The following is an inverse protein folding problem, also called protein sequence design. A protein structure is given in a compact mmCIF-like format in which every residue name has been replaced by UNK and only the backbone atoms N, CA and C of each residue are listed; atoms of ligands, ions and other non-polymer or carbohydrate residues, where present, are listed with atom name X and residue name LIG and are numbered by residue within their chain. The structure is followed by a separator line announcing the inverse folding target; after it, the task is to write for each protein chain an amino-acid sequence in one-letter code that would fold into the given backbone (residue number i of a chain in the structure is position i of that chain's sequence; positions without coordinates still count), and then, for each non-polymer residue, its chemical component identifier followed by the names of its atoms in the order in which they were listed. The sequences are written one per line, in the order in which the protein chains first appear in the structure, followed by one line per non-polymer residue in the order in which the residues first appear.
data_IF_925721483213
#
_entry.id   IF_925721483213
#
_cell.length_a   1.000
_cell.length_b   1.000
_cell.length_c   1.000
_cell.angle_alpha   90.00
_cell.angle_beta   90.00
_cell.angle_gamma   90.00
#
_symmetry.space_group_name_H-M   'P 1'
#
loop_
_entity.id
_entity.type
_entity.pdbx_description
1 polymer ?
#
# COMPACT_ATOMS: atom_id res chain seq x y z
N UNK A 1 -5.36 -7.48 6.86
CA UNK A 1 -4.94 -6.16 7.64
C UNK A 1 -3.66 -5.86 6.58
N UNK A 2 -4.28 -4.74 5.68
CA UNK A 2 -2.84 -4.42 4.94
C UNK A 2 -1.67 -4.40 5.19
N UNK A 3 -0.57 -4.50 4.95
CA UNK A 3 1.03 -3.79 5.56
C UNK A 3 1.82 -3.69 4.97
N UNK A 4 2.10 -2.53 5.06
CA UNK A 4 3.30 -1.58 4.30
C UNK A 4 4.36 -2.88 5.00
N UNK A 5 5.32 -3.44 3.60
CA UNK A 5 6.70 -3.51 4.07
C UNK A 5 6.85 -3.77 2.84
N UNK A 6 8.50 -4.56 2.79
CA UNK A 6 9.29 -4.50 1.69
C UNK A 6 8.52 -6.02 0.87
N UNK A 7 9.05 -5.98 -0.32
CA UNK A 7 8.60 -7.22 -1.14
C UNK A 7 9.17 -8.39 -0.58
N UNK A 8 10.35 -8.06 0.39
CA UNK A 8 11.15 -9.61 0.66
C UNK A 8 10.69 -10.52 2.17
N UNK A 9 9.75 -9.30 2.22
CA UNK A 9 8.99 -9.78 3.68
C UNK A 9 7.56 -10.71 3.13
N UNK A 10 7.05 -9.89 1.92
CA UNK A 10 5.73 -10.56 1.03
C UNK A 10 6.09 -11.85 0.58
N UNK A 11 7.08 -12.30 -0.05
CA UNK A 11 7.75 -13.46 -0.34
C UNK A 11 8.03 -14.40 0.55
N UNK A 12 8.46 -14.17 1.74
CA UNK A 12 9.01 -14.82 2.73
C UNK A 12 7.33 -15.18 3.91
N UNK A 13 6.43 -14.19 3.31
CA UNK A 13 5.07 -14.81 3.86
C UNK A 13 4.24 -15.41 3.30
N UNK A 14 4.52 -15.15 1.50
CA UNK A 14 4.01 -16.11 0.67
C UNK A 14 4.56 -17.91 0.73
N UNK A 15 5.67 -17.97 1.27
CA UNK A 15 6.69 -19.20 1.19
C UNK A 15 5.87 -20.23 2.44
N UNK A 16 5.26 -19.85 3.31
CA UNK A 16 4.23 -20.21 4.09
C UNK A 16 3.17 -21.48 3.47
N UNK A 17 2.65 -20.62 2.78
CA UNK A 17 1.13 -21.10 2.05
C UNK A 17 1.66 -22.34 0.89
N UNK A 18 0.08 -23.43 1.24
CA UNK A 18 0.45 -24.44 -0.04
C UNK A 18 0.11 -23.71 -1.76
N UNK A 19 0.83 -24.92 -2.51
CA UNK A 19 1.07 -23.73 -3.78
C UNK A 19 -0.26 -23.89 -4.55
N UNK A 20 -1.31 -24.84 -3.74
CA UNK A 20 -2.75 -24.67 -4.86
C UNK A 20 -3.48 -24.15 -4.28
N UNK A 21 -3.17 -23.01 -3.48
CA UNK A 21 -4.37 -21.75 -2.22
C UNK A 21 -4.62 -20.80 -3.56
N UNK A 22 -5.86 -20.45 -3.49
CA UNK A 22 -6.21 -19.45 -4.44
C UNK A 22 -6.47 -18.45 -3.65
N UNK A 23 -5.57 -17.54 -4.42
CA UNK A 23 -5.40 -15.75 -3.53
C UNK A 23 -5.82 -14.96 -4.62
N UNK A 24 -6.35 -13.85 -3.67
CA UNK A 24 -6.18 -12.41 -4.66
C UNK A 24 -5.44 -11.15 -3.51
N UNK A 25 -4.51 -11.12 -4.34
CA UNK A 25 -3.74 -9.98 -4.17
C UNK A 25 -3.56 -8.76 -4.51
N UNK A 26 -3.38 -7.68 -3.65
CA UNK A 26 -3.45 -6.24 -4.17
C UNK A 26 -2.20 -5.73 -3.47
N UNK A 27 -1.08 -5.31 -4.47
CA UNK A 27 0.09 -4.77 -4.09
C UNK A 27 -0.36 -3.02 -4.53
N UNK A 28 0.35 -2.23 -3.28
CA UNK A 28 0.74 -0.93 -3.81
C UNK A 28 2.14 -0.39 -4.07
N UNK A 29 2.81 0.37 -4.58
CA UNK A 29 4.52 0.76 -4.58
C UNK A 29 4.45 2.43 -4.25
N UNK A 30 5.31 2.70 -4.00
CA UNK A 30 5.67 4.27 -3.88
C UNK A 30 5.44 4.81 -5.40
N UNK A 31 5.43 4.13 -6.77
CA UNK A 31 5.22 4.56 -7.86
C UNK A 31 3.54 4.83 -8.59
N UNK A 32 3.23 3.89 -7.35
CA UNK A 32 1.33 4.17 -7.31
C UNK A 32 1.30 5.57 -6.94
N UNK A 33 1.94 5.77 -5.48
CA UNK A 33 1.92 7.01 -4.98
C UNK A 33 1.74 8.41 -6.23
N UNK A 34 3.86 8.39 -6.40
CA UNK A 34 3.70 9.23 -7.39
C UNK A 34 2.80 9.04 -8.70
N UNK A 35 1.99 8.33 -9.31
CA UNK A 35 0.85 8.56 -9.89
C UNK A 35 0.07 9.32 -9.93
N UNK A 36 -0.09 9.31 -8.14
CA UNK A 36 -1.08 10.17 -8.15
C UNK A 36 -0.61 12.03 -7.92
N UNK A 37 0.73 11.88 -7.46
CA UNK A 37 0.76 13.15 -7.13
C UNK A 37 2.63 12.80 -7.75
N UNK A 38 2.95 13.32 -8.64
CA UNK A 38 5.01 12.92 -9.13
C UNK A 38 5.69 13.95 -8.47
N UNK A 39 5.38 14.88 -7.37
CA UNK A 39 5.97 16.05 -6.90
C UNK A 39 6.30 14.93 -5.06
N UNK A 40 5.28 13.67 -5.13
CA UNK A 40 6.15 12.93 -3.69
C UNK A 40 7.08 12.32 -4.04
N UNK A 41 7.78 13.04 -2.78
CA UNK A 41 9.54 12.38 -2.35
C UNK A 41 9.18 10.41 -2.04
N UNK A 42 10.10 9.88 -2.14
CA UNK A 42 10.08 8.10 -1.60
C UNK A 42 9.55 8.11 0.06
N UNK A 43 10.48 9.19 0.74
CA UNK A 43 9.77 9.38 2.25
C UNK A 43 8.15 9.37 2.21
N UNK A 44 7.35 10.15 1.88
CA UNK A 44 6.20 10.39 1.09
C UNK A 44 5.58 9.54 0.76
N UNK A 45 6.03 8.82 0.14
CA UNK A 45 5.41 7.74 -0.21
C UNK A 45 5.50 6.87 0.21
N UNK A 46 6.40 6.10 0.89
CA UNK A 46 6.45 4.78 1.76
C UNK A 46 5.72 5.45 3.37
N UNK A 47 5.72 6.50 3.31
CA UNK A 47 4.10 6.76 4.69
C UNK A 47 3.09 7.58 3.83
N UNK A 48 2.70 7.52 3.34
CA UNK A 48 1.53 7.47 2.51
C UNK A 48 1.33 6.10 2.43
N UNK A 49 1.84 5.07 1.89
CA UNK A 49 1.50 3.71 1.96
C UNK A 49 1.13 3.10 3.71
N UNK A 50 2.18 3.45 4.13
CA UNK A 50 1.64 3.66 6.04
C UNK A 50 0.44 3.57 6.45
N UNK A 51 0.15 5.04 5.76
CA UNK A 51 -1.12 5.56 6.52
C UNK A 51 -2.26 5.38 5.72
N UNK A 52 -2.48 4.42 4.17
CA UNK A 52 -3.32 3.69 4.31
C UNK A 52 -3.61 2.61 4.21
N UNK A 53 -2.39 1.90 5.07
CA UNK A 53 -2.50 0.72 5.03
C UNK A 53 -3.27 0.66 6.93
N UNK A 54 -2.83 1.74 7.21
CA UNK A 54 -3.65 1.81 8.94
C UNK A 54 -4.77 2.59 8.94
N UNK A 55 -5.25 3.40 7.77
CA UNK A 55 -6.32 4.20 8.30
C UNK A 55 -7.65 4.07 6.88
N UNK A 56 -7.39 2.87 5.80
CA UNK A 56 -8.62 3.03 4.74
C UNK A 56 -9.82 2.46 5.45
N UNK A 57 -10.77 2.85 4.62
CA UNK A 57 -11.75 2.58 5.19
C UNK A 57 -12.05 0.97 4.19
N UNK A 58 -12.32 -0.05 5.18
CA UNK A 58 -12.49 -1.46 5.12
C UNK A 58 -13.99 -2.04 3.92
N UNK A 59 -14.85 -1.23 3.77
CA UNK A 59 -15.64 -1.41 3.22
C UNK A 59 -14.89 -1.06 1.18
N UNK A 60 -13.81 -0.01 1.26
CA UNK A 60 -13.78 0.21 -0.34
C UNK A 60 -12.47 -0.44 -0.40
N UNK A 61 -11.66 -0.78 0.77
CA UNK A 61 -10.14 -0.78 0.59
C UNK A 61 -9.48 -0.04 0.22
N UNK A 62 -8.26 -0.43 -0.63
CA UNK A 62 -7.03 0.66 -0.64
C UNK A 62 -7.50 0.88 -2.64
N UNK A 63 -7.56 2.44 -2.53
CA UNK A 63 -7.91 2.85 -3.89
C UNK A 63 -6.63 3.69 -4.20
N UNK A 64 -6.98 4.50 -5.47
CA UNK A 64 -6.24 5.77 -6.03
C UNK A 64 -6.35 6.78 -5.22
N UNK A 65 -7.94 6.98 -5.01
CA UNK A 65 -8.25 8.08 -3.80
C UNK A 65 -8.22 7.80 -2.45
N UNK A 66 -7.77 6.37 -2.08
CA UNK A 66 -7.36 6.33 -0.82
C UNK A 66 -5.85 6.43 -0.53
N UNK A 67 -4.76 6.51 -1.60
CA UNK A 67 -3.51 6.99 -1.62
C UNK A 67 -3.62 8.14 -2.10
N UNK A 68 -4.45 9.52 -2.51
CA UNK A 68 -4.67 10.91 -2.84
C UNK A 68 -4.96 11.30 -1.37
N UNK A 69 -5.82 10.40 -0.63
CA UNK A 69 -6.38 11.26 0.92
C UNK A 69 -5.05 10.90 1.62
N UNK A 70 -4.10 9.46 1.73
CA UNK A 70 -3.04 9.71 2.38
C UNK A 70 -2.41 10.51 2.43
N UNK A 71 -1.63 10.83 1.02
CA UNK A 71 -0.95 11.46 1.04
C UNK A 71 -0.69 13.21 1.19
N UNK A 72 -2.35 13.45 1.16
CA UNK A 72 -2.97 14.50 1.61
C UNK A 72 -2.88 14.59 3.28
N UNK A 73 -3.25 13.67 4.07
CA UNK A 73 -3.21 13.78 5.15
C UNK A 73 -1.74 13.61 6.15
N UNK A 74 -0.65 13.39 5.00
CA UNK A 74 0.45 13.08 6.01
C UNK A 74 1.48 14.58 5.74
N UNK A 75 1.02 15.09 4.71
CA UNK A 75 1.37 16.68 4.74
C UNK A 75 0.94 17.72 5.59
N UNK A 76 0.12 17.75 6.03
CA UNK A 76 -0.73 18.58 6.85
C UNK A 76 0.13 18.97 7.92
#
# INVERSE_FOLDING_TARGET
MPHACKISEVIEWLQQHQHDDFVLCSLWYEDDVRSVDASATDEESREALRHAASHHDAEQGISWDTLEAALEAIRQ
#
